data_IF_089720564826
#
_entry.id   IF_089720564826
#
_cell.length_a   1.000
_cell.length_b   1.000
_cell.length_c   1.000
_cell.angle_alpha   90.00
_cell.angle_beta   90.00
_cell.angle_gamma   90.00
#
_symmetry.space_group_name_H-M   'P 1'
#
loop_
_entity.id
_entity.type
_entity.pdbx_description
1 polymer ?
#
# COMPACT_ATOMS: atom_id res chain seq x y z
N UNK A 1 -15.14 29.77 3.98
CA UNK A 1 -14.39 29.10 5.20
C UNK A 1 -13.11 28.86 3.93
N UNK A 2 -11.95 28.77 4.01
CA UNK A 2 -10.89 28.27 2.66
C UNK A 2 -10.68 27.08 2.36
N UNK A 3 -10.91 26.86 1.62
CA UNK A 3 -10.55 25.15 0.90
C UNK A 3 -8.89 25.44 1.29
N UNK A 4 -8.47 24.26 2.12
CA UNK A 4 -7.08 24.47 2.30
C UNK A 4 -7.32 22.85 0.94
N UNK A 5 -6.20 23.64 0.15
CA UNK A 5 -5.71 22.99 -1.28
C UNK A 5 -4.59 22.06 -0.44
N UNK A 6 -4.64 20.57 -0.45
CA UNK A 6 -3.98 19.61 -0.10
C UNK A 6 -2.64 19.85 -1.33
N UNK A 7 -1.62 20.19 -0.77
CA UNK A 7 -0.54 20.36 -1.30
C UNK A 7 -0.25 18.79 -2.47
N UNK A 8 -0.52 19.27 -3.56
CA UNK A 8 -0.32 17.80 -4.60
C UNK A 8 1.20 17.74 -5.14
N UNK A 9 1.76 19.09 -5.06
CA UNK A 9 3.18 19.24 -5.33
C UNK A 9 4.03 18.31 -5.68
N UNK A 10 4.16 17.58 -4.27
CA UNK A 10 5.27 16.91 -3.87
C UNK A 10 4.60 15.45 -4.14
N UNK A 11 3.48 14.87 -4.84
CA UNK A 11 3.20 13.58 -4.97
C UNK A 11 3.84 13.30 -5.67
N UNK A 12 4.12 11.73 -6.28
CA UNK A 12 4.48 11.06 -7.28
C UNK A 12 3.33 10.72 -7.89
N UNK A 13 3.30 10.96 -9.61
CA UNK A 13 2.80 10.65 -10.18
C UNK A 13 2.34 8.94 -10.74
N UNK A 14 0.88 8.42 -10.20
CA UNK A 14 1.05 7.09 -10.65
C UNK A 14 0.94 7.24 -12.70
N UNK A 15 2.42 6.26 -12.99
CA UNK A 15 2.83 6.02 -14.37
C UNK A 15 1.87 4.58 -14.95
N UNK A 16 1.91 3.99 -13.56
CA UNK A 16 1.47 2.27 -13.68
C UNK A 16 1.86 1.38 -13.19
N UNK A 17 1.82 0.35 -13.20
CA UNK A 17 2.30 -0.86 -12.28
C UNK A 17 3.75 -0.80 -11.61
N UNK A 18 4.44 -0.50 -12.01
CA UNK A 18 5.80 -0.50 -11.85
C UNK A 18 6.01 0.71 -10.79
N UNK A 19 4.93 1.56 -10.72
CA UNK A 19 5.23 2.90 -9.65
C UNK A 19 4.12 3.05 -8.64
N UNK A 20 2.89 1.84 -8.95
CA UNK A 20 1.61 2.38 -8.17
C UNK A 20 1.72 1.57 -6.88
N UNK A 21 2.93 0.57 -5.54
CA UNK A 21 2.62 0.65 -4.37
C UNK A 21 3.11 2.14 -3.65
N UNK A 22 4.24 2.35 -4.11
CA UNK A 22 5.23 4.04 -3.69
C UNK A 22 3.74 4.79 -4.06
N UNK A 23 3.33 4.89 -5.24
CA UNK A 23 2.26 6.37 -5.35
C UNK A 23 1.12 6.12 -4.20
N UNK A 24 0.44 4.22 -4.09
CA UNK A 24 -0.06 4.41 -2.89
C UNK A 24 -0.05 4.90 -1.43
N UNK A 25 1.31 4.47 -0.99
CA UNK A 25 1.85 4.90 -0.17
C UNK A 25 2.13 6.40 0.46
N UNK A 26 2.48 6.91 -0.75
CA UNK A 26 2.70 8.60 -0.18
C UNK A 26 1.29 9.11 -0.51
N UNK A 27 0.49 8.61 -1.02
CA UNK A 27 -0.84 9.18 -1.20
C UNK A 27 -1.67 9.08 -0.15
N UNK A 28 -1.73 7.54 0.95
CA UNK A 28 -1.77 7.45 1.97
C UNK A 28 -1.22 8.54 3.26
N UNK A 29 -0.21 9.01 2.90
CA UNK A 29 0.87 9.70 4.12
C UNK A 29 -0.03 11.09 3.76
N UNK A 30 0.15 11.30 2.86
CA UNK A 30 -0.42 12.63 2.40
C UNK A 30 -1.92 13.13 2.61
N UNK A 31 -3.42 11.84 2.78
CA UNK A 31 -4.29 12.06 2.74
C UNK A 31 -4.56 12.17 4.48
N UNK A 32 -3.51 11.43 5.11
CA UNK A 32 -3.63 10.81 6.96
C UNK A 32 -3.03 12.53 7.41
N UNK A 33 -1.80 13.09 6.57
CA UNK A 33 -1.64 14.64 7.46
C UNK A 33 -2.95 15.51 7.11
N UNK A 34 -3.67 15.23 6.18
CA UNK A 34 -4.79 16.58 6.29
C UNK A 34 -6.09 15.90 6.98
N UNK A 35 -6.44 14.58 6.97
CA UNK A 35 -7.54 13.89 7.96
C UNK A 35 -7.55 12.66 7.92
N UNK A 36 -7.17 11.73 9.06
CA UNK A 36 -7.55 10.52 9.55
C UNK A 36 -8.48 9.97 8.53
N UNK A 37 -9.36 10.49 8.80
CA UNK A 37 -10.99 9.99 7.88
C UNK A 37 -10.74 10.51 6.52
N UNK A 38 -10.08 10.88 6.01
CA UNK A 38 -9.81 10.76 4.24
C UNK A 38 -8.91 9.12 3.73
N UNK A 39 -7.84 9.46 4.57
CA UNK A 39 -7.83 7.71 4.04
C UNK A 39 -8.47 6.78 4.23
N UNK A 40 -9.43 6.67 5.20
CA UNK A 40 -10.54 5.96 5.64
C UNK A 40 -12.08 5.63 4.68
N UNK A 41 -11.89 7.09 3.99
CA UNK A 41 -13.17 6.77 2.59
C UNK A 41 -11.95 6.78 1.44
N UNK A 42 -11.29 6.79 1.32
CA UNK A 42 -10.31 6.50 -0.24
C UNK A 42 -10.30 4.92 -0.27
N UNK A 43 -10.09 4.39 1.25
CA UNK A 43 -9.67 3.25 1.14
C UNK A 43 -11.17 2.25 1.24
N UNK A 44 -12.92 3.08 1.46
CA UNK A 44 -14.24 2.62 1.50
C UNK A 44 -14.86 2.23 2.87
N UNK A 45 -13.76 2.37 3.60
CA UNK A 45 -14.06 2.11 5.45
C UNK A 45 -14.80 3.14 5.91
N UNK A 46 -14.97 4.08 5.48
CA UNK A 46 -15.99 5.28 5.75
C UNK A 46 -16.76 5.50 4.99
N UNK A 47 -18.06 5.02 5.01
CA UNK A 47 -19.55 5.50 4.43
C UNK A 47 -20.53 6.02 4.92
N UNK A 48 -21.17 7.08 4.73
CA UNK A 48 -22.52 7.86 5.05
C UNK A 48 -23.65 7.08 5.93
N UNK A 49 -23.87 7.27 6.37
CA UNK A 49 -25.46 6.63 7.15
C UNK A 49 -26.39 7.40 6.56
N UNK A 50 -27.29 6.69 5.55
CA UNK A 50 -28.52 7.56 4.51
C UNK A 50 -29.20 8.18 5.36
N UNK A 51 -29.30 7.43 6.32
CA UNK A 51 -30.74 8.70 7.50
C UNK A 51 -30.53 8.88 9.24
N UNK A 52 -30.27 9.82 9.65
CA UNK A 52 -30.15 9.31 11.15
C UNK A 52 -31.56 9.92 11.84
N UNK A 53 -32.43 9.09 12.93
CA UNK A 53 -33.23 9.89 13.45
C UNK A 53 -33.40 10.87 14.14
N UNK A 54 -33.98 11.87 13.93
CA UNK A 54 -34.21 13.15 14.58
C UNK A 54 -34.45 12.89 16.05
N UNK A 55 -33.41 13.64 16.66
CA UNK A 55 -33.55 13.51 18.46
C UNK A 55 -34.89 14.68 18.74
N UNK A 56 -36.17 14.04 18.82
CA UNK A 56 -37.44 14.76 19.51
C UNK A 56 -36.99 14.02 20.67
N UNK A 57 -37.48 14.72 21.56
CA UNK A 57 -37.85 14.34 23.07
C UNK A 57 -39.28 13.05 22.75
N UNK A 58 -39.66 12.45 23.61
CA UNK A 58 -40.53 11.15 23.75
C UNK A 58 -41.92 12.33 23.82
N UNK A 59 -42.27 12.89 24.46
CA UNK A 59 -43.09 13.69 24.24
C UNK A 59 -43.80 14.57 23.04
N UNK A 60 -42.63 15.67 22.47
CA UNK A 60 -42.83 15.66 20.44
C UNK A 60 -43.14 14.69 19.68
N UNK A 61 -42.74 13.58 19.87
CA UNK A 61 -42.57 11.99 19.01
C UNK A 61 -44.21 11.87 18.97
N UNK A 62 -44.62 11.63 20.61
CA UNK A 62 -45.59 10.73 20.78
C UNK A 62 -47.05 11.91 20.17
N UNK A 63 -46.56 13.23 20.48
CA UNK A 63 -47.83 14.44 20.09
C UNK A 63 -47.62 14.35 18.34
N UNK A 64 -46.80 14.61 18.02
CA UNK A 64 -46.54 14.56 16.50
C UNK A 64 -47.51 13.13 15.73
N UNK A 65 -46.81 12.26 16.21
CA UNK A 65 -47.95 10.97 16.23
C UNK A 65 -49.16 10.90 16.08
N UNK A 66 -49.72 11.73 17.45
CA UNK A 66 -51.19 11.88 17.67
C UNK A 66 -51.88 12.36 16.18
N UNK A 67 -51.22 13.40 16.02
CA UNK A 67 -51.65 14.63 15.45
C UNK A 67 -51.55 13.93 14.08
N UNK A 68 -50.93 13.03 13.33
CA UNK A 68 -50.64 12.04 12.06
C UNK A 68 -51.54 11.06 11.87
N UNK A 69 -51.62 10.45 13.15
CA UNK A 69 -52.97 9.41 13.05
C UNK A 69 -54.26 9.89 13.19
N UNK A 70 -54.36 11.35 13.66
CA UNK A 70 -55.62 11.54 14.22
C UNK A 70 -56.53 11.36 15.52
N UNK A 71 -55.47 10.50 16.50
CA UNK A 71 -55.88 10.58 17.60
C UNK A 71 -55.07 11.19 18.49
N UNK A 72 -56.01 10.85 19.92
CA UNK A 72 -55.54 11.30 21.24
C UNK A 72 -53.78 11.15 21.76
N UNK A 73 -52.96 11.65 22.22
CA UNK A 73 -51.55 11.55 22.72
C UNK A 73 -51.71 10.24 23.46
N UNK A 74 -52.43 10.31 24.09
CA UNK A 74 -52.51 9.05 25.65
C UNK A 74 -52.95 7.64 25.06
N UNK A 75 -53.57 7.86 23.73
CA UNK A 75 -54.04 6.71 23.07
C UNK A 75 -52.64 6.03 21.74
N UNK A 76 -51.57 6.61 22.25
CA UNK A 76 -50.65 6.23 20.84
C UNK A 76 -50.11 5.04 21.32
N UNK A 77 -49.32 4.10 20.96
CA UNK A 77 -48.66 2.94 21.55
C UNK A 77 -47.53 3.07 20.92
N UNK A 78 -46.53 2.97 21.74
CA UNK A 78 -44.57 2.72 21.51
C UNK A 78 -44.59 2.04 20.39
N UNK A 79 -45.40 1.25 19.64
CA UNK A 79 -45.25 0.47 18.39
C UNK A 79 -45.71 1.21 17.33
N UNK A 80 -46.55 2.30 17.84
CA UNK A 80 -46.90 3.07 16.63
C UNK A 80 -45.97 4.26 16.75
N UNK A 81 -45.51 4.80 17.56
CA UNK A 81 -44.59 6.01 17.77
C UNK A 81 -43.21 5.66 17.38
N UNK A 82 -42.85 4.31 17.40
CA UNK A 82 -41.67 3.21 16.59
C UNK A 82 -42.10 3.25 15.08
N UNK A 83 -43.31 3.00 14.62
CA UNK A 83 -43.85 3.02 12.83
C UNK A 83 -43.26 4.54 12.64
N UNK A 84 -44.02 5.42 13.26
CA UNK A 84 -44.04 6.69 12.95
C UNK A 84 -42.28 7.13 12.62
N UNK A 85 -41.89 7.59 13.81
CA UNK A 85 -40.31 7.75 13.63
C UNK A 85 -39.48 7.00 12.45
N UNK A 86 -39.51 5.57 11.95
CA UNK A 86 -39.32 5.23 11.35
C UNK A 86 -39.32 6.26 9.60
N UNK A 87 -40.56 6.57 9.94
CA UNK A 87 -41.29 7.03 8.47
C UNK A 87 -40.99 8.54 8.05
N UNK A 88 -40.86 9.10 9.09
CA UNK A 88 -41.52 10.48 9.05
C UNK A 88 -40.30 11.38 9.98
N UNK A 89 -39.23 10.56 10.70
CA UNK A 89 -38.20 11.25 11.32
C UNK A 89 -37.19 11.43 10.94
N UNK A 90 -36.48 11.54 10.04
CA UNK A 90 -35.21 12.01 9.63
C UNK A 90 -34.47 13.40 9.68
N UNK A 91 -33.76 13.54 10.06
CA UNK A 91 -32.20 14.88 9.92
C UNK A 91 -31.75 14.46 8.82
N UNK A 92 -31.74 16.07 8.19
CA UNK A 92 -30.37 16.37 7.10
C UNK A 92 -29.32 15.73 7.55
N UNK A 93 -28.54 14.70 7.04
CA UNK A 93 -27.44 13.92 7.52
C UNK A 93 -26.29 14.63 7.11
N UNK A 94 -25.64 15.12 8.38
CA UNK A 94 -24.43 16.34 8.39
C UNK A 94 -23.33 15.19 8.14
N UNK A 95 -23.22 13.90 8.73
CA UNK A 95 -22.25 13.20 8.32
C UNK A 95 -22.06 13.00 6.42
N UNK A 96 -23.34 12.71 5.72
CA UNK A 96 -23.62 12.83 4.59
C UNK A 96 -22.95 14.31 3.65
N UNK A 97 -23.08 15.21 4.40
CA UNK A 97 -22.67 17.02 4.40
C UNK A 97 -20.65 16.40 4.34
N UNK A 98 -20.27 16.41 5.62
CA UNK A 98 -19.28 16.14 5.87
C UNK A 98 -18.50 14.99 4.94
N UNK A 99 -18.99 13.54 4.47
CA UNK A 99 -18.59 12.54 3.45
C UNK A 99 -18.19 12.97 2.02
N UNK A 100 -19.47 14.09 1.63
CA UNK A 100 -19.37 14.77 0.13
C UNK A 100 -18.34 15.46 0.31
N UNK A 101 -18.07 16.67 1.49
CA UNK A 101 -16.45 17.87 1.39
C UNK A 101 -15.52 16.51 1.22
N UNK A 102 -15.61 15.47 2.30
CA UNK A 102 -14.18 15.02 2.06
C UNK A 102 -13.66 14.10 0.89
N UNK A 103 -14.67 13.17 0.15
CA UNK A 103 -15.32 12.86 -0.92
C UNK A 103 -14.32 13.22 -2.38
N UNK A 104 -14.60 14.69 -2.77
CA UNK A 104 -14.59 15.98 -3.65
C UNK A 104 -13.17 15.66 -2.90
N UNK A 105 -12.71 16.32 -1.79
CA UNK A 105 -11.50 16.40 -1.39
C UNK A 105 -10.38 15.41 -1.95
N UNK A 106 -10.90 13.94 -1.49
CA UNK A 106 -10.33 12.91 -1.85
C UNK A 106 -10.27 11.94 -3.57
N UNK A 107 -10.75 12.77 -3.97
CA UNK A 107 -11.30 12.89 -6.03
C UNK A 107 -9.98 13.65 -6.41
N UNK A 108 -9.93 14.78 -5.81
CA UNK A 108 -9.29 15.87 -5.97
C UNK A 108 -7.50 15.33 -5.67
N UNK A 109 -6.97 15.04 -4.88
CA UNK A 109 -5.76 14.35 -4.46
C UNK A 109 -5.88 13.27 -5.46
N UNK A 110 -6.80 12.24 -5.62
CA UNK A 110 -6.51 11.02 -6.69
C UNK A 110 -6.07 11.42 -7.91
N UNK A 111 -6.90 12.41 -8.69
CA UNK A 111 -6.91 12.94 -9.67
C UNK A 111 -5.84 13.21 -10.23
N UNK A 112 -4.97 14.88 -9.33
CA UNK A 112 -4.51 15.72 -9.30
C UNK A 112 -2.83 14.07 -9.63
N UNK A 113 -2.99 13.13 -8.97
CA UNK A 113 -1.75 12.34 -9.10
C UNK A 113 -2.07 11.21 -10.18
N UNK A 114 -2.40 10.86 -10.95
CA UNK A 114 -2.33 10.49 -12.43
C UNK A 114 -1.60 11.12 -13.01
N UNK A 115 -1.12 10.55 -14.21
CA UNK A 115 -1.22 10.75 -15.28
C UNK A 115 -2.01 11.18 -16.30
N UNK A 116 -1.78 11.16 -17.29
CA UNK A 116 -3.13 12.02 -18.44
C UNK A 116 -3.86 10.68 -19.17
N UNK A 117 -3.43 9.62 -19.22
CA UNK A 117 -3.49 8.58 -19.50
C UNK A 117 -4.89 7.92 -18.88
N UNK A 118 -4.26 7.56 -17.58
CA UNK A 118 -5.10 6.93 -16.43
C UNK A 118 -6.18 8.00 -16.00
N UNK A 119 -5.96 9.32 -16.16
CA UNK A 119 -6.97 10.02 -15.63
C UNK A 119 -8.21 10.04 -16.32
N UNK A 120 -7.80 9.97 -17.60
CA UNK A 120 -8.71 9.63 -18.88
C UNK A 120 -9.73 8.54 -18.54
N UNK A 121 -9.21 7.43 -18.02
CA UNK A 121 -9.99 6.49 -18.32
C UNK A 121 -10.58 5.96 -16.50
N UNK A 122 -10.63 7.13 -16.06
CA UNK A 122 -11.63 7.47 -14.47
C UNK A 122 -12.17 8.64 -14.33
N UNK A 123 -12.74 9.36 -15.54
CA UNK A 123 -13.11 10.34 -15.58
C UNK A 123 -14.50 10.19 -15.12
N UNK A 124 -15.73 7.99 -15.26
CA UNK A 124 -16.53 8.47 -14.84
C UNK A 124 -17.26 7.86 -13.44
N UNK A 125 -15.46 8.01 -12.69
CA UNK A 125 -15.92 7.67 -11.34
C UNK A 125 -16.34 8.75 -10.36
N UNK A 126 -17.68 8.98 -9.23
CA UNK A 126 -17.80 9.57 -8.78
C UNK A 126 -17.37 9.76 -7.09
N UNK A 127 -16.84 8.27 -7.20
CA UNK A 127 -16.31 7.94 -5.46
C UNK A 127 -15.14 7.70 -5.46
N UNK A 128 -14.20 8.67 -4.57
CA UNK A 128 -12.90 8.29 -4.16
C UNK A 128 -12.45 7.09 -3.93
N UNK A 129 -13.49 6.05 -3.24
CA UNK A 129 -13.37 4.67 -3.20
C UNK A 129 -13.43 3.54 -3.95
N UNK A 130 -14.24 3.98 -5.07
CA UNK A 130 -14.30 3.65 -6.57
C UNK A 130 -13.27 3.49 -7.22
N UNK A 131 -12.76 4.61 -7.16
CA UNK A 131 -11.58 5.14 -8.12
C UNK A 131 -10.52 4.42 -8.00
N UNK A 132 -10.02 4.59 -6.47
CA UNK A 132 -9.00 3.60 -5.34
C UNK A 132 -8.81 1.78 -5.90
N UNK A 133 -10.09 1.35 -5.93
CA UNK A 133 -10.46 -0.02 -5.99
C UNK A 133 -10.37 -0.25 -7.33
N UNK A 134 -10.87 0.80 -8.31
CA UNK A 134 -10.29 0.41 -10.13
C UNK A 134 -8.47 0.39 -10.11
N UNK A 135 -8.08 1.77 -9.87
CA UNK A 135 -6.71 1.24 -9.93
C UNK A 135 -6.10 0.03 -9.12
N UNK A 136 -6.58 -0.13 -7.68
CA UNK A 136 -5.74 -1.04 -7.21
C UNK A 136 -6.00 -2.70 -8.26
N UNK A 137 -7.22 -2.52 -8.62
CA UNK A 137 -7.36 -3.85 -9.81
C UNK A 137 -6.52 -3.68 -10.96
N UNK A 138 -6.54 -2.58 -11.64
CA UNK A 138 -5.62 -2.15 -12.50
C UNK A 138 -4.26 -2.44 -12.65
N UNK A 139 -3.51 -2.19 -11.69
CA UNK A 139 -2.45 -1.64 -11.11
C UNK A 139 -1.58 -2.59 -10.20
N UNK A 140 -2.46 -3.01 -8.63
CA UNK A 140 -2.40 -3.19 -7.65
C UNK A 140 -2.37 -4.44 -7.48
N UNK A 141 -2.59 -5.63 -8.92
CA UNK A 141 -2.31 -6.63 -8.74
C UNK A 141 -0.95 -7.07 -9.55
N UNK A 142 0.15 -7.66 -8.80
CA UNK A 142 1.24 -8.65 -9.45
C UNK A 142 0.49 -8.88 -10.66
N UNK A 143 0.77 -8.67 -11.84
CA UNK A 143 1.00 -9.95 -13.28
C UNK A 143 1.70 -10.71 -12.36
N UNK A 144 0.99 -12.17 -12.41
CA UNK A 144 1.73 -12.87 -11.77
C UNK A 144 2.65 -13.81 -12.99
N UNK A 145 2.79 -13.02 -14.24
CA UNK A 145 4.12 -13.26 -14.87
C UNK A 145 4.94 -12.53 -15.03
N UNK A 146 4.78 -10.95 -14.24
CA UNK A 146 5.84 -10.13 -14.03
C UNK A 146 6.52 -10.46 -12.39
N UNK A 147 5.58 -10.78 -11.51
CA UNK A 147 6.19 -11.63 -10.02
C UNK A 147 6.95 -12.77 -10.57
N UNK A 148 6.45 -13.61 -11.25
CA UNK A 148 7.85 -14.55 -11.37
C UNK A 148 8.96 -14.52 -12.68
N UNK A 149 8.64 -13.60 -13.56
CA UNK A 149 9.82 -13.03 -14.07
C UNK A 149 10.72 -12.25 -13.51
N UNK A 150 10.14 -11.54 -12.12
CA UNK A 150 11.47 -10.71 -11.20
C UNK A 150 11.75 -11.92 -10.19
N UNK A 151 10.91 -12.59 -10.32
CA UNK A 151 11.42 -14.18 -9.25
C UNK A 151 12.54 -15.02 -10.13
N UNK A 152 11.93 -15.30 -11.16
CA UNK A 152 13.39 -16.22 -12.15
C UNK A 152 13.85 -14.98 -12.22
N UNK A 153 14.67 -13.90 -12.57
CA UNK A 153 15.40 -12.85 -12.82
C UNK A 153 16.72 -13.05 -11.28
N UNK A 154 15.68 -12.99 -10.12
CA UNK A 154 16.66 -13.27 -8.85
C UNK A 154 17.25 -14.35 -8.59
N UNK A 155 16.38 -15.36 -8.92
CA UNK A 155 17.12 -17.03 -8.86
C UNK A 155 17.77 -17.38 -10.10
N UNK A 156 18.01 -16.64 -11.08
CA UNK A 156 19.32 -16.78 -11.93
C UNK A 156 20.10 -15.60 -11.34
N UNK A 157 20.51 -14.75 -10.95
CA UNK A 157 21.24 -13.96 -10.33
C UNK A 157 22.10 -14.70 -9.97
N UNK A 158 22.95 -15.35 -10.52
CA UNK A 158 24.18 -15.97 -9.87
C UNK A 158 25.52 -15.21 -10.12
N UNK A 159 26.35 -15.86 -9.13
CA UNK A 159 27.80 -15.27 -9.53
C UNK A 159 28.70 -15.55 -10.27
N UNK A 160 29.41 -14.85 -11.62
CA UNK A 160 30.31 -16.12 -12.37
C UNK A 160 31.87 -15.04 -12.43
N UNK A 161 32.91 -15.93 -11.24
CA UNK A 161 34.07 -15.64 -11.85
C UNK A 161 34.75 -14.72 -13.13
N UNK A 162 35.91 -14.05 -12.63
CA UNK A 162 36.24 -13.12 -13.90
C UNK A 162 35.31 -12.18 -14.19
N UNK A 163 34.36 -11.44 -13.64
CA UNK A 163 33.79 -10.24 -13.45
C UNK A 163 33.88 -9.33 -12.67
N UNK A 164 33.90 -7.77 -12.37
CA UNK A 164 33.91 -7.20 -11.27
C UNK A 164 32.87 -7.75 -10.14
N UNK A 165 33.25 -8.25 -9.18
CA UNK A 165 32.09 -8.74 -8.03
C UNK A 165 31.37 -7.83 -7.24
N UNK A 166 31.87 -6.17 -7.53
CA UNK A 166 30.86 -5.13 -7.64
C UNK A 166 29.54 -5.05 -8.40
N UNK A 167 30.23 -5.50 -9.54
CA UNK A 167 29.33 -5.50 -10.60
C UNK A 167 28.21 -6.03 -10.41
N UNK A 168 28.82 -7.87 -10.16
CA UNK A 168 27.26 -8.69 -8.93
C UNK A 168 26.53 -7.94 -7.98
N UNK A 169 27.33 -7.30 -7.27
CA UNK A 169 26.70 -7.01 -6.30
C UNK A 169 25.73 -5.80 -6.18
N UNK A 170 26.35 -5.08 -7.53
CA UNK A 170 25.12 -3.95 -7.87
C UNK A 170 23.95 -4.18 -8.49
N UNK A 171 24.00 -5.73 -9.71
CA UNK A 171 22.88 -6.51 -10.25
C UNK A 171 22.65 -7.06 -9.19
N UNK A 172 22.67 -7.14 -8.06
CA UNK A 172 21.79 -8.26 -7.05
C UNK A 172 20.80 -7.25 -6.15
N UNK A 173 21.84 -5.91 -6.31
CA UNK A 173 20.93 -5.23 -5.12
C UNK A 173 20.20 -4.67 -5.92
N UNK A 174 19.88 -4.29 -7.29
CA UNK A 174 18.81 -3.42 -8.04
C UNK A 174 17.81 -4.51 -8.18
N UNK A 175 17.90 -5.36 -8.16
CA UNK A 175 17.08 -6.80 -8.48
C UNK A 175 16.35 -6.43 -7.29
N UNK A 176 17.13 -6.75 -5.58
CA UNK A 176 16.26 -6.37 -4.58
C UNK A 176 15.45 -5.13 -4.51
N UNK A 177 16.03 -4.17 -4.68
CA UNK A 177 15.42 -2.90 -4.39
C UNK A 177 14.37 -2.49 -5.17
N UNK A 178 14.51 -3.47 -6.34
CA UNK A 178 13.79 -2.97 -7.70
C UNK A 178 12.39 -4.19 -6.65
N UNK A 179 12.64 -4.95 -6.05
CA UNK A 179 11.30 -6.43 -5.57
C UNK A 179 11.07 -5.30 -4.64
N UNK A 180 11.36 -4.47 -3.49
CA UNK A 180 11.17 -3.84 -2.37
C UNK A 180 9.75 -3.12 -2.82
N UNK A 181 9.67 -2.84 -4.17
CA UNK A 181 8.26 -2.04 -4.75
C UNK A 181 7.25 -2.85 -5.40
N UNK A 182 7.24 -4.06 -4.58
CA UNK A 182 6.16 -4.86 -4.95
C UNK A 182 5.24 -5.73 -3.67
N UNK A 183 4.59 -5.49 -2.78
CA UNK A 183 3.81 -6.11 -1.78
C UNK A 183 3.23 -6.72 -1.66
N UNK A 184 3.81 -7.95 -2.73
CA UNK A 184 3.18 -9.57 -2.41
C UNK A 184 2.77 -10.15 -1.05
N UNK A 185 2.15 -11.15 -0.64
CA UNK A 185 1.96 -11.55 0.48
C UNK A 185 3.12 -12.82 0.43
N UNK A 186 4.12 -12.73 -0.27
CA UNK A 186 5.62 -13.44 -0.25
C UNK A 186 6.45 -12.12 -0.03
N UNK A 187 6.64 -11.70 1.38
CA UNK A 187 7.44 -11.27 1.91
C UNK A 187 8.46 -11.83 1.40
N UNK A 188 9.76 -10.84 1.10
CA UNK A 188 10.96 -11.05 1.37
C UNK A 188 11.52 -9.85 2.02
N UNK A 189 10.49 -9.71 3.29
CA UNK A 189 10.89 -8.91 4.47
C UNK A 189 12.10 -8.70 5.17
N UNK A 190 12.79 -10.05 5.48
CA UNK A 190 13.82 -9.93 6.12
C UNK A 190 15.17 -10.24 6.14
N UNK A 191 16.32 -9.67 6.43
CA UNK A 191 17.41 -10.06 6.28
C UNK A 191 17.99 -11.08 5.81
N UNK A 192 17.36 -12.38 6.29
CA UNK A 192 17.73 -13.68 6.78
C UNK A 192 16.95 -13.97 4.91
N UNK A 193 16.34 -13.95 4.32
CA UNK A 193 15.85 -14.43 3.04
C UNK A 193 16.80 -13.91 2.03
N UNK A 194 17.10 -12.59 2.04
CA UNK A 194 17.99 -11.69 1.56
C UNK A 194 19.12 -12.40 1.19
N UNK A 195 19.78 -12.62 2.55
CA UNK A 195 20.82 -13.34 2.95
C UNK A 195 20.77 -14.52 2.28
N UNK A 196 19.92 -15.36 2.48
CA UNK A 196 19.99 -16.59 1.80
C UNK A 196 20.12 -16.80 0.16
N UNK A 197 19.35 -15.87 -0.55
CA UNK A 197 19.28 -15.94 -1.94
C UNK A 197 20.86 -15.25 -2.00
N UNK A 198 21.65 -14.53 -1.68
CA UNK A 198 22.92 -13.99 -1.52
C UNK A 198 23.71 -14.84 -1.49
N UNK A 199 23.74 -16.17 -0.61
CA UNK A 199 24.64 -17.18 -0.31
C UNK A 199 24.35 -18.10 -1.39
N UNK A 200 22.97 -18.24 -1.86
CA UNK A 200 22.58 -19.07 -2.98
C UNK A 200 23.34 -18.89 -4.83
N UNK A 201 23.12 -17.38 -4.81
CA UNK A 201 23.11 -17.03 -5.89
C UNK A 201 24.92 -16.59 -5.99
N UNK A 202 25.74 -16.92 -4.82
CA UNK A 202 27.12 -16.82 -4.64
C UNK A 202 27.25 -18.73 -4.22
N UNK A 203 27.00 -19.38 -4.06
CA UNK A 203 27.32 -20.58 -3.88
C UNK A 203 27.19 -21.33 -6.01
N UNK A 204 26.45 -20.94 -6.39
CA UNK A 204 26.30 -21.49 -8.17
C UNK A 204 27.65 -21.63 -8.75
N UNK A 205 29.00 -21.00 -7.77
CA UNK A 205 29.92 -21.10 -8.34
C UNK A 205 31.07 -22.01 -7.51
N UNK A 206 31.97 -22.95 -8.23
CA UNK A 206 32.42 -24.13 -7.33
C UNK A 206 33.64 -23.30 -6.01
N UNK A 207 34.34 -22.21 -6.89
CA UNK A 207 35.55 -21.43 -5.91
C UNK A 207 34.91 -21.01 -4.92
N UNK A 208 33.42 -20.97 -5.02
CA UNK A 208 33.22 -19.71 -3.52
C UNK A 208 32.86 -20.89 -2.72
N UNK A 209 32.88 -21.89 -2.62
CA UNK A 209 32.58 -23.18 -1.59
C UNK A 209 33.42 -22.49 -0.53
N UNK A 210 34.77 -22.53 -0.75
CA UNK A 210 35.90 -21.73 0.55
C UNK A 210 35.59 -20.95 1.24
N UNK A 211 34.75 -19.59 1.01
CA UNK A 211 34.32 -18.58 1.07
C UNK A 211 33.40 -18.92 2.22
N UNK A 212 32.24 -19.66 1.72
CA UNK A 212 30.95 -20.11 2.38
C UNK A 212 31.23 -21.16 3.12
N UNK A 213 31.79 -21.55 3.25
CA UNK A 213 32.25 -22.48 4.59
C UNK A 213 32.79 -22.05 5.89
N UNK A 214 33.84 -21.04 5.30
CA UNK A 214 34.45 -20.16 6.06
C UNK A 214 33.43 -18.72 6.58
N UNK A 215 32.27 -18.89 5.78
CA UNK A 215 31.87 -17.29 6.40
C UNK A 215 30.75 -17.73 7.23
N UNK A 216 31.12 -17.47 9.15
CA UNK A 216 30.39 -17.55 9.86
C UNK A 216 29.67 -16.06 10.52
N UNK A 217 28.52 -15.24 10.12
CA UNK A 217 27.91 -14.34 10.18
C UNK A 217 27.52 -14.33 11.41
N UNK A 218 27.20 -13.08 11.72
CA UNK A 218 26.26 -13.30 13.23
C UNK A 218 24.99 -12.96 12.31
N UNK A 219 24.24 -14.11 12.44
CA UNK A 219 22.63 -14.21 12.13
C UNK A 219 21.47 -13.45 12.93
N UNK A 220 21.82 -12.30 13.94
CA UNK A 220 21.25 -11.78 14.70
C UNK A 220 21.05 -9.94 14.53
N UNK A 221 22.04 -10.26 13.62
CA UNK A 221 22.84 -8.85 13.44
C UNK A 221 21.93 -7.53 12.27
N UNK A 222 21.74 -6.65 12.44
CA UNK A 222 20.96 -6.13 11.82
C UNK A 222 21.44 -5.64 10.78
N UNK A 223 22.77 -5.65 10.95
CA UNK A 223 23.66 -5.38 9.46
C UNK A 223 24.39 -6.85 8.72
N UNK A 224 23.66 -8.43 8.98
CA UNK A 224 23.87 -9.47 8.62
C UNK A 224 24.27 -9.28 6.97
N UNK A 225 23.34 -8.72 6.06
CA UNK A 225 23.63 -8.55 4.65
C UNK A 225 24.55 -7.66 4.27
N UNK A 226 24.69 -6.78 4.88
CA UNK A 226 25.89 -5.48 4.61
C UNK A 226 27.06 -6.17 5.18
N UNK A 227 27.30 -6.80 5.96
CA UNK A 227 28.34 -7.94 6.66
C UNK A 227 29.44 -8.55 5.43
N UNK A 228 27.76 -9.84 5.21
CA UNK A 228 28.09 -10.42 4.04
C UNK A 228 28.39 -10.09 2.90
N UNK A 229 27.67 -9.05 2.29
CA UNK A 229 28.45 -8.58 1.05
C UNK A 229 29.99 -7.96 1.29
N UNK A 230 30.34 -6.99 2.35
CA UNK A 230 31.38 -6.75 2.35
C UNK A 230 32.70 -8.15 2.67
N UNK A 231 32.25 -9.01 3.40
CA UNK A 231 32.61 -10.59 3.77
C UNK A 231 32.97 -10.82 2.23
N UNK A 232 32.42 -11.06 1.32
CA UNK A 232 32.35 -11.48 -0.15
C UNK A 232 33.08 -10.26 -1.12
N UNK A 233 33.12 -9.43 -0.88
CA UNK A 233 33.76 -8.29 -2.10
C UNK A 233 35.33 -8.26 -1.43
N UNK A 234 35.50 -8.41 -0.15
CA UNK A 234 37.17 -8.40 0.40
C UNK A 234 37.70 -9.83 0.26
N UNK A 235 36.94 -10.91 -0.01
CA UNK A 235 37.57 -12.95 -0.18
C UNK A 235 37.67 -12.15 -1.62
N UNK A 236 36.58 -11.76 -2.61
CA UNK A 236 37.04 -11.36 -4.18
C UNK A 236 38.23 -10.82 -4.52
N UNK A 237 38.08 -9.84 -3.85
CA UNK A 237 39.48 -8.48 -4.32
C UNK A 237 40.77 -9.38 -3.69
N UNK A 238 40.93 -10.69 -2.81
CA UNK A 238 42.09 -10.97 -2.35
C UNK A 238 42.51 -11.83 -3.24
N UNK A 239 41.28 -12.81 -3.64
CA UNK A 239 41.45 -13.66 -4.94
C UNK A 239 42.04 -13.38 -6.72
N UNK A 240 41.29 -12.35 -6.67
CA UNK A 240 41.72 -11.41 -8.06
C UNK A 240 43.11 -11.10 -8.10
N UNK A 241 43.64 -10.56 -6.89
CA UNK A 241 44.49 -10.15 -6.70
C UNK A 241 46.09 -11.09 -6.38
N UNK A 242 45.80 -12.45 -5.57
CA UNK A 242 46.95 -13.23 -5.45
C UNK A 242 45.98 -14.63 -5.95
N UNK A 243 45.72 -14.76 -7.53
CA UNK A 243 45.61 -16.07 -7.71
C UNK A 243 46.58 -17.42 -7.56
N UNK A 244 47.75 -17.26 -6.93
CA UNK A 244 48.61 -18.49 -6.74
C UNK A 244 47.97 -18.76 -5.13
N UNK A 245 47.85 -17.81 -4.46
CA UNK A 245 47.16 -18.91 -3.39
C UNK A 245 45.92 -19.15 -3.08
N UNK A 246 45.11 -19.28 -4.27
CA UNK A 246 43.48 -20.26 -4.45
C UNK A 246 44.34 -21.46 -4.94
N UNK A 247 43.62 -22.84 -3.81
CA UNK A 247 44.20 -23.99 -4.10
C UNK A 247 43.58 -24.66 -5.43
N UNK A 248 44.57 -24.83 -6.30
CA UNK A 248 44.13 -25.66 -7.45
C UNK A 248 43.91 -27.10 -7.26
N UNK A 249 42.50 -27.16 -7.83
CA UNK A 249 42.11 -28.35 -7.56
C UNK A 249 42.74 -29.10 -9.03
#
# INVERSE_FOLDING_TARGET
MASENISTEKLPILKGMDNFQQWAFHLKQASQTHSVKLWKLIIGEFQPKNNHPIAWSKAEIRTRAATYMRMPAAKITDDQIQRFVRMFVTTPNEELAEWTKLNSTAMNLLCSTLAPGIALGTVEEKSAARLFDRLTQMYGRPNKDVFQLKFDALADCTYRPGTKPQNFVKKFWDLVMNKHNYTGPYHLTTQWDLYGQFIRAVRAHGDMLHWITNHNPNMDSATLLKDTIQSFLDYECNRVQNPARTPRR
#
